data_IF_303008811442
#
_entry.id   IF_303008811442
#
_cell.length_a   1.000
_cell.length_b   1.000
_cell.length_c   1.000
_cell.angle_alpha   90.00
_cell.angle_beta   90.00
_cell.angle_gamma   90.00
#
_symmetry.space_group_name_H-M   'P 1'
#
loop_
_entity.id
_entity.type
_entity.pdbx_description
1 polymer ?
#
# COMPACT_ATOMS: atom_id res chain seq x y z
N UNK A 1 -25.11 -8.06 29.07
CA UNK A 1 -24.71 -7.79 28.26
C UNK A 1 -24.41 -7.95 27.54
N UNK A 2 -24.19 -8.32 26.71
CA UNK A 2 -24.10 -8.52 25.73
C UNK A 2 -23.53 -7.92 25.13
N UNK A 3 -23.80 -6.64 24.71
CA UNK A 3 -22.72 -6.19 23.57
C UNK A 3 -21.73 -6.31 23.93
N UNK A 4 -21.63 -6.40 25.25
CA UNK A 4 -20.00 -6.47 25.13
C UNK A 4 -19.33 -7.40 24.30
N UNK A 5 -20.05 -8.48 24.10
CA UNK A 5 -19.70 -9.88 22.96
C UNK A 5 -19.04 -8.94 21.39
N UNK A 6 -19.01 -7.48 21.36
CA UNK A 6 -18.94 -6.58 19.91
C UNK A 6 -18.15 -5.76 21.18
N UNK A 7 -17.79 -5.60 21.91
CA UNK A 7 -16.77 -4.70 22.52
C UNK A 7 -15.69 -4.71 22.26
N UNK A 8 -15.08 -3.51 21.97
CA UNK A 8 -13.71 -3.61 22.11
C UNK A 8 -12.97 -2.41 22.59
N UNK A 9 -12.12 -2.58 23.33
CA UNK A 9 -11.23 -1.37 24.12
C UNK A 9 -11.09 -0.42 23.29
N UNK A 10 -11.00 0.95 24.04
CA UNK A 10 -10.86 1.85 23.29
C UNK A 10 -9.15 1.75 22.48
N UNK A 11 -8.67 1.11 23.76
CA UNK A 11 -7.25 1.34 23.02
C UNK A 11 -7.18 0.23 21.62
N UNK A 12 -7.63 -1.12 21.45
CA UNK A 12 -7.84 -1.75 20.51
C UNK A 12 -8.37 -1.21 19.33
N UNK A 13 -9.49 -0.52 19.62
CA UNK A 13 -10.29 0.17 18.01
C UNK A 13 -9.11 1.25 17.83
N UNK A 14 -8.38 2.21 18.83
CA UNK A 14 -7.66 3.05 17.97
C UNK A 14 -6.20 2.85 17.36
N UNK A 15 -5.65 1.64 17.82
CA UNK A 15 -4.86 1.04 16.99
C UNK A 15 -4.87 0.55 15.67
N UNK A 16 -6.26 -0.45 15.56
CA UNK A 16 -6.46 -0.60 14.37
C UNK A 16 -7.08 0.60 13.51
N UNK A 17 -7.67 1.95 14.02
CA UNK A 17 -7.97 2.67 13.31
C UNK A 17 -6.68 3.74 12.34
N UNK A 18 -5.72 3.02 13.56
CA UNK A 18 -4.48 4.07 13.53
C UNK A 18 -3.35 3.18 12.23
N UNK A 19 -3.25 2.54 12.97
CA UNK A 19 -2.02 1.38 12.34
C UNK A 19 -2.69 0.95 10.44
N UNK A 20 -3.92 0.44 10.46
CA UNK A 20 -4.52 0.37 9.19
C UNK A 20 -4.01 -1.08 8.63
N UNK A 21 -4.06 -1.48 7.46
CA UNK A 21 -3.73 -2.80 7.35
C UNK A 21 -2.20 -2.92 5.93
N UNK A 22 -1.26 -3.32 6.20
CA UNK A 22 -0.09 -3.63 5.45
C UNK A 22 -0.36 -4.36 4.09
N UNK A 23 -1.51 -4.98 3.82
CA UNK A 23 -1.43 -5.94 2.17
C UNK A 23 -2.57 -4.54 1.68
N UNK A 24 -3.89 -3.56 2.80
CA UNK A 24 -4.16 -2.38 1.66
C UNK A 24 -3.05 -1.49 1.59
N UNK A 25 -1.93 -0.87 2.18
CA UNK A 25 -0.74 -0.28 1.80
C UNK A 25 -0.43 -0.79 0.78
N UNK A 26 -0.40 -2.09 0.59
CA UNK A 26 0.92 -2.61 -0.87
C UNK A 26 -0.52 -2.53 -2.07
N UNK A 27 -1.58 -2.57 -1.72
CA UNK A 27 -2.15 -2.42 -3.03
C UNK A 27 -2.59 -1.06 -3.53
N UNK A 28 -2.43 -0.14 -2.45
CA UNK A 28 -2.56 1.11 -2.97
C UNK A 28 -1.34 1.52 -3.57
N UNK A 29 -0.38 1.71 -3.02
CA UNK A 29 1.29 1.77 -3.67
C UNK A 29 1.10 1.46 -5.20
N UNK A 30 0.29 -0.30 -5.56
CA UNK A 30 -0.26 -0.57 -7.20
C UNK A 30 -0.51 0.76 -7.71
N UNK A 31 -2.06 0.86 -7.22
CA UNK A 31 -2.75 2.38 -7.76
C UNK A 31 -2.09 3.21 -7.78
N UNK A 32 -0.69 4.29 -7.34
CA UNK A 32 -0.17 5.07 -7.30
C UNK A 32 0.74 4.92 -8.16
N UNK A 33 1.30 3.96 -8.11
CA UNK A 33 2.31 3.69 -9.44
C UNK A 33 1.87 3.88 -10.58
N UNK A 34 0.68 3.25 -10.61
CA UNK A 34 -0.23 3.08 -12.01
C UNK A 34 -0.48 4.20 -12.56
N UNK A 35 -0.57 5.77 -11.97
CA UNK A 35 -1.17 6.44 -11.95
C UNK A 35 -0.09 7.10 -12.64
N UNK A 36 0.84 6.77 -12.21
CA UNK A 36 2.27 7.91 -12.85
C UNK A 36 3.10 6.71 -14.17
N UNK A 37 2.40 5.79 -15.06
CA UNK A 37 2.91 4.92 -15.76
C UNK A 37 2.16 5.33 -16.82
N UNK A 38 2.84 5.44 -18.32
CA UNK A 38 2.17 5.77 -19.71
C UNK A 38 1.17 4.91 -20.29
N UNK A 39 1.30 3.41 -19.58
CA UNK A 39 0.26 1.92 -20.03
C UNK A 39 -0.38 1.41 -18.81
N UNK A 40 -1.08 2.42 -18.00
CA UNK A 40 -1.22 1.60 -16.81
C UNK A 40 -2.19 0.35 -17.03
N UNK A 41 -2.86 -0.34 -18.41
CA UNK A 41 -3.19 -1.47 -18.29
C UNK A 41 -2.41 -2.78 -18.47
N UNK A 42 -0.91 -1.85 -19.39
CA UNK A 42 -0.22 -2.88 -18.89
C UNK A 42 0.75 -3.31 -18.00
N UNK A 43 0.43 -2.88 -16.92
CA UNK A 43 1.30 -2.74 -15.92
C UNK A 43 1.39 -4.22 -15.02
N UNK A 44 2.53 -5.02 -14.84
CA UNK A 44 2.47 -6.24 -13.85
C UNK A 44 3.03 -5.71 -12.40
N UNK A 45 2.28 -6.26 -11.72
CA UNK A 45 2.83 -6.41 -10.46
C UNK A 45 3.01 -7.78 -9.03
N UNK A 46 3.84 -7.60 -8.50
CA UNK A 46 3.88 -9.19 -7.73
C UNK A 46 3.04 -9.13 -6.76
N UNK A 47 2.32 -9.82 -6.13
CA UNK A 47 1.17 -9.99 -4.96
C UNK A 47 1.88 -9.58 -4.09
N UNK A 48 1.19 -8.41 -3.26
CA UNK A 48 1.51 -7.97 -1.91
C UNK A 48 2.05 -9.10 -1.26
N UNK A 49 2.04 -10.00 -0.66
CA UNK A 49 2.59 -11.62 0.25
C UNK A 49 3.41 -12.12 -1.02
N UNK A 50 3.99 -11.63 -2.10
CA UNK A 50 4.52 -12.57 -2.61
C UNK A 50 6.19 -12.03 -1.81
N UNK A 51 7.37 -12.36 -2.62
CA UNK A 51 8.90 -11.99 -2.24
C UNK A 51 9.32 -11.14 -2.87
N UNK A 52 8.42 -10.54 -4.28
CA UNK A 52 8.89 -9.48 -4.39
C UNK A 52 8.08 -8.22 -3.94
N UNK A 53 7.35 -8.20 -3.08
CA UNK A 53 6.90 -7.25 -2.25
C UNK A 53 7.63 -6.82 -0.52
N UNK A 54 7.85 -5.80 -0.61
CA UNK A 54 8.63 -5.97 1.34
C UNK A 54 7.54 -4.73 1.46
N UNK A 55 6.57 -4.54 2.49
CA UNK A 55 6.13 -4.08 3.16
C UNK A 55 6.55 -3.51 4.74
N UNK A 56 7.06 -2.49 5.19
CA UNK A 56 7.80 -2.40 6.24
C UNK A 56 6.87 -1.18 7.07
N UNK A 57 6.68 -1.49 8.21
CA UNK A 57 5.73 -0.85 9.16
C UNK A 57 6.61 0.80 10.08
N UNK A 58 6.55 1.72 8.96
CA UNK A 58 7.68 2.57 9.22
C UNK A 58 7.09 3.35 11.39
N UNK A 59 5.96 3.51 10.70
CA UNK A 59 5.36 4.10 12.19
C UNK A 59 3.57 3.70 12.04
N UNK A 60 3.01 3.82 13.37
CA UNK A 60 1.37 3.26 13.33
C UNK A 60 1.03 4.31 12.05
N UNK A 61 0.13 3.13 11.39
CA UNK A 61 -0.44 3.90 10.20
C UNK A 61 0.28 4.54 9.09
N UNK A 62 2.13 4.20 9.21
CA UNK A 62 2.69 4.39 7.93
C UNK A 62 3.52 3.39 7.63
N UNK A 63 3.53 3.46 6.17
CA UNK A 63 4.06 1.89 5.83
C UNK A 63 4.64 2.38 4.44
N UNK A 64 5.55 1.74 4.23
CA UNK A 64 6.84 1.75 3.16
C UNK A 64 6.54 0.07 2.48
N UNK A 65 6.42 0.55 1.00
CA UNK A 65 6.16 -0.67 0.37
C UNK A 65 7.15 -0.34 -0.89
N UNK A 66 7.76 -1.44 -0.41
CA UNK A 66 9.33 -1.42 -1.77
C UNK A 66 8.95 -2.93 -2.61
N UNK A 67 8.92 -2.30 -4.19
CA UNK A 67 8.57 -3.67 -4.93
C UNK A 67 8.99 -3.55 -6.75
N UNK A 68 8.21 -3.65 -7.01
CA UNK A 68 8.55 -3.56 -8.70
C UNK A 68 7.72 -3.53 -9.45
N UNK A 69 7.57 -2.76 -10.60
CA UNK A 69 6.39 -2.96 -11.56
C UNK A 69 7.13 -3.32 -13.16
N UNK A 70 6.22 -4.17 -14.07
CA UNK A 70 6.71 -4.62 -15.42
C UNK A 70 6.04 -4.17 -15.72
N UNK A 71 6.11 -2.74 -16.88
CA UNK A 71 5.72 -2.32 -17.49
C UNK A 71 5.74 -1.96 -19.14
N UNK A 72 5.67 -1.76 -20.02
CA UNK A 72 6.38 -1.54 -21.32
C UNK A 72 6.40 -0.35 -21.56
N UNK A 73 8.02 0.11 -22.42
CA UNK A 73 8.41 1.50 -22.59
C UNK A 73 7.46 1.95 -23.68
N UNK A 74 8.11 2.78 -24.21
CA UNK A 74 7.53 3.68 -25.08
C UNK A 74 7.94 2.83 -26.62
N UNK A 75 9.28 2.17 -27.02
CA UNK A 75 9.35 1.01 -27.79
C UNK A 75 8.16 -0.15 -27.75
N UNK A 76 7.72 -0.64 -26.42
CA UNK A 76 6.74 -1.74 -26.34
C UNK A 76 7.62 -2.81 -25.54
N UNK A 77 9.14 -2.33 -25.29
CA UNK A 77 10.00 -3.34 -24.66
C UNK A 77 9.67 -3.34 -23.10
N UNK A 78 9.40 -4.89 -22.63
CA UNK A 78 9.57 -4.52 -21.24
C UNK A 78 10.38 -4.30 -20.68
N UNK A 79 9.71 -3.54 -19.46
CA UNK A 79 10.72 -3.07 -18.51
C UNK A 79 10.50 -3.25 -16.88
N UNK A 80 11.38 -3.57 -16.28
CA UNK A 80 10.97 -3.89 -14.67
C UNK A 80 11.61 -2.66 -13.82
N UNK A 81 10.79 -1.65 -13.19
CA UNK A 81 11.11 -0.45 -13.03
C UNK A 81 10.86 -1.23 -11.23
N UNK A 82 11.75 -0.66 -10.35
CA UNK A 82 11.64 -0.71 -8.37
C UNK A 82 11.14 0.50 -8.24
N UNK A 83 10.18 0.12 -7.39
CA UNK A 83 9.64 1.41 -6.85
C UNK A 83 9.75 1.58 -5.15
N UNK A 84 9.60 2.59 -4.47
CA UNK A 84 9.40 2.75 -3.28
C UNK A 84 8.11 3.46 -2.71
N UNK A 85 7.21 2.89 -1.74
CA UNK A 85 6.36 4.31 -2.17
C UNK A 85 5.92 3.92 -0.18
N UNK A 86 5.46 5.24 -0.12
CA UNK A 86 4.90 5.34 1.27
C UNK A 86 3.63 5.66 1.69
N UNK A 87 2.71 5.19 2.52
CA UNK A 87 1.67 5.70 2.49
C UNK A 87 1.26 5.81 4.14
N UNK A 88 0.31 6.63 4.30
CA UNK A 88 0.00 6.69 5.73
C UNK A 88 -1.72 6.80 5.92
N UNK A 89 -1.89 6.04 6.91
CA UNK A 89 -3.26 5.81 6.88
C UNK A 89 -3.97 7.54 7.57
N UNK A 90 -5.23 7.76 7.54
CA UNK A 90 -5.39 9.12 7.85
C UNK A 90 -6.30 8.09 9.04
N UNK A 91 -6.17 8.54 10.52
CA UNK A 91 -6.61 8.12 11.44
C UNK A 91 -8.22 8.20 10.95
N UNK A 92 -9.34 7.63 12.19
CA UNK A 92 -10.77 7.61 11.50
C UNK A 92 -11.87 7.48 10.76
N UNK A 93 -10.81 6.47 9.52
CA UNK A 93 -11.53 6.48 8.30
C UNK A 93 -11.00 5.46 7.61
N UNK A 94 -11.09 5.26 6.58
CA UNK A 94 -10.79 4.23 5.27
C UNK A 94 -9.73 5.04 4.59
N UNK A 95 -9.25 6.41 4.59
CA UNK A 95 -8.35 7.46 4.10
C UNK A 95 -7.34 6.59 4.34
N UNK A 96 -6.53 6.69 3.13
CA UNK A 96 -4.67 6.64 3.16
C UNK A 96 -4.31 7.94 1.95
N UNK A 97 -3.14 8.20 2.21
CA UNK A 97 -2.57 9.53 1.83
C UNK A 97 -1.04 8.59 1.07
N UNK A 98 -0.79 9.15 0.11
CA UNK A 98 0.26 8.91 -0.44
C UNK A 98 1.02 9.84 0.01
N UNK A 99 2.35 9.36 1.24
CA UNK A 99 3.90 10.00 1.92
C UNK A 99 4.84 10.75 0.61
N UNK A 100 5.29 9.07 0.24
CA UNK A 100 6.35 9.39 -1.07
C UNK A 100 6.21 8.77 -2.26
N UNK A 101 6.83 8.64 -3.28
CA UNK A 101 6.78 7.68 -4.26
C UNK A 101 8.13 8.10 -4.98
N UNK A 102 9.11 7.10 -4.95
CA UNK A 102 10.15 6.98 -5.90
C UNK A 102 9.87 5.96 -6.79
N UNK A 103 10.62 6.13 -8.09
CA UNK A 103 10.37 5.03 -8.88
C UNK A 103 11.24 5.74 -10.33
#
# INVERSE_FOLDING_TARGET
>A
MIFYLAYQSPEEASKKDVEGDPGVAAFLCQDFVKARLKAPSAAQFPTPYSAGTTVVKVAPGHYRVTSYVDAQNSFGAPIRTPFVCEVKKVPGGDQWQLHNLSM
#
